data_IF_407208424674
#
_entry.id   IF_407208424674
#
_cell.length_a   1.000
_cell.length_b   1.000
_cell.length_c   1.000
_cell.angle_alpha   90.00
_cell.angle_beta   90.00
_cell.angle_gamma   90.00
#
_symmetry.space_group_name_H-M   'P 1'
#
loop_
_entity.id
_entity.type
_entity.pdbx_description
1 polymer ?
#
# COMPACT_ATOMS: atom_id res chain seq x y z
N UNK A 1 62.98 13.72 -8.50
CA UNK A 1 63.16 15.02 -9.28
C UNK A 1 61.83 15.71 -9.71
N UNK A 2 61.32 16.22 -8.51
CA UNK A 2 61.65 18.03 -8.26
C UNK A 2 60.47 17.94 -9.99
N UNK A 3 59.33 18.94 -9.81
CA UNK A 3 59.07 19.93 -9.55
C UNK A 3 57.61 20.56 -9.47
N UNK A 4 56.29 20.73 -9.29
CA UNK A 4 55.89 21.88 -8.58
C UNK A 4 55.22 22.90 -9.35
N UNK A 5 54.34 23.29 -8.45
CA UNK A 5 53.28 24.32 -8.55
C UNK A 5 52.45 25.01 -9.96
N UNK A 6 51.51 25.30 -9.34
CA UNK A 6 51.12 26.84 -9.51
C UNK A 6 49.43 26.97 -9.71
N UNK A 7 49.12 27.60 -8.88
CA UNK A 7 47.56 28.35 -9.01
C UNK A 7 47.86 29.23 -8.98
N UNK A 8 46.85 29.60 -9.91
CA UNK A 8 45.48 30.67 -10.56
C UNK A 8 44.38 31.24 -10.13
N UNK A 9 43.93 32.17 -9.64
CA UNK A 9 42.51 32.67 -9.17
C UNK A 9 42.58 33.94 -10.55
N UNK A 10 41.18 34.13 -10.60
CA UNK A 10 41.15 34.87 -10.71
C UNK A 10 39.34 35.75 -10.95
N UNK A 11 39.70 36.91 -10.23
CA UNK A 11 38.50 37.55 -10.05
C UNK A 11 37.76 38.55 -11.35
N UNK A 12 36.37 38.68 -11.64
CA UNK A 12 36.22 39.26 -12.35
C UNK A 12 34.71 39.64 -11.80
N UNK A 13 34.67 41.02 -11.30
CA UNK A 13 34.18 42.59 -11.43
C UNK A 13 32.55 42.27 -12.39
N UNK A 14 31.69 42.77 -11.49
CA UNK A 14 30.22 43.35 -11.54
C UNK A 14 30.50 44.73 -13.05
N UNK A 15 29.37 44.23 -13.33
CA UNK A 15 28.96 45.38 -14.19
C UNK A 15 27.14 45.58 -13.90
N UNK A 16 26.98 47.02 -13.52
CA UNK A 16 25.91 47.24 -12.64
C UNK A 16 25.42 47.81 -14.23
N UNK A 17 24.23 47.85 -14.71
CA UNK A 17 23.34 48.60 -15.71
C UNK A 17 21.98 49.06 -15.07
N UNK A 18 22.02 50.81 -14.42
CA UNK A 18 20.97 50.86 -14.53
C UNK A 18 20.16 51.49 -15.36
N UNK A 19 18.64 51.18 -15.59
CA UNK A 19 17.53 51.66 -16.29
C UNK A 19 16.36 52.23 -15.80
N UNK A 20 16.40 53.40 -15.61
CA UNK A 20 15.00 54.51 -15.34
C UNK A 20 14.29 54.29 -16.09
N UNK A 21 12.73 53.92 -15.93
CA UNK A 21 11.57 54.24 -16.81
C UNK A 21 10.16 54.02 -15.72
N UNK A 22 9.65 55.16 -15.31
CA UNK A 22 8.13 55.33 -15.10
C UNK A 22 7.17 54.66 -14.49
N UNK A 23 6.83 54.70 -13.83
CA UNK A 23 5.21 54.94 -13.17
C UNK A 23 4.29 53.54 -13.15
N UNK A 24 3.92 52.72 -11.87
CA UNK A 24 2.97 52.37 -11.84
C UNK A 24 2.37 52.49 -10.49
N UNK A 25 1.28 52.80 -9.75
CA UNK A 25 1.11 52.65 -8.74
C UNK A 25 1.36 51.38 -7.39
N UNK A 26 2.40 51.59 -6.99
CA UNK A 26 2.45 51.37 -5.43
C UNK A 26 1.32 50.80 -4.41
N UNK A 27 0.47 49.57 -5.08
CA UNK A 27 -0.04 48.96 -3.56
C UNK A 27 0.76 48.55 -2.49
N UNK A 28 0.26 49.43 -1.11
CA UNK A 28 1.07 49.21 -0.08
C UNK A 28 1.00 47.57 0.37
N UNK A 29 2.10 46.92 0.13
CA UNK A 29 2.11 45.43 0.89
C UNK A 29 2.47 45.74 2.48
N UNK A 30 1.50 45.75 3.18
CA UNK A 30 1.52 45.41 5.06
C UNK A 30 2.69 44.35 5.24
N UNK A 31 3.05 44.27 6.16
CA UNK A 31 3.88 43.33 6.97
C UNK A 31 3.40 42.08 6.63
N UNK A 32 3.92 41.23 6.38
CA UNK A 32 3.93 39.94 6.24
C UNK A 32 4.12 38.88 7.43
N UNK A 33 3.37 38.87 8.09
CA UNK A 33 3.44 37.74 9.15
C UNK A 33 4.23 36.66 8.87
N UNK A 34 4.92 36.06 9.86
CA UNK A 34 5.82 34.59 9.42
C UNK A 34 4.44 33.55 9.79
N UNK A 35 4.50 33.03 8.73
CA UNK A 35 3.33 31.76 8.82
C UNK A 35 3.81 30.78 9.47
N UNK A 36 3.13 30.63 10.85
CA UNK A 36 3.78 29.77 11.73
C UNK A 36 3.49 28.18 11.22
N UNK A 37 4.21 27.86 11.57
CA UNK A 37 4.16 26.16 11.33
C UNK A 37 2.94 25.33 11.73
N UNK A 38 1.84 26.10 12.53
CA UNK A 38 0.74 25.24 12.89
C UNK A 38 -0.37 25.59 12.17
N UNK A 39 -0.26 26.10 11.18
CA UNK A 39 -1.38 26.10 9.88
C UNK A 39 -1.36 25.06 9.21
N UNK A 40 -1.01 23.65 9.16
CA UNK A 40 -0.77 22.34 8.73
C UNK A 40 -1.85 21.26 9.34
N UNK A 41 -2.16 21.47 10.25
CA UNK A 41 -2.68 20.40 11.42
C UNK A 41 -4.12 20.93 11.24
N UNK A 42 -4.88 21.84 10.76
CA UNK A 42 -6.43 22.19 11.31
C UNK A 42 -7.51 22.81 10.16
N UNK A 43 -7.41 22.00 9.21
CA UNK A 43 -8.70 21.12 8.33
C UNK A 43 -8.99 19.68 8.74
N UNK A 44 -9.17 19.89 10.20
CA UNK A 44 -9.90 18.58 10.24
C UNK A 44 -11.69 18.99 9.55
N UNK A 45 -11.38 18.71 8.77
CA UNK A 45 -12.82 18.16 7.23
C UNK A 45 -13.72 17.17 8.51
N UNK A 46 -14.84 18.21 8.95
CA UNK A 46 -16.22 17.17 8.82
C UNK A 46 -16.36 16.25 8.72
N UNK A 47 -15.56 15.11 9.38
CA UNK A 47 -15.43 13.52 8.10
C UNK A 47 -17.06 13.12 8.66
N UNK A 48 -18.30 13.43 8.05
CA UNK A 48 -19.25 12.26 8.15
C UNK A 48 -19.26 11.00 8.77
N UNK A 49 -20.14 10.45 9.35
CA UNK A 49 -19.79 9.27 9.96
C UNK A 49 -20.03 8.24 9.07
N UNK A 50 -19.68 7.19 9.29
CA UNK A 50 -19.19 5.78 8.31
C UNK A 50 -20.61 5.37 7.60
N UNK A 51 -21.02 5.04 6.79
CA UNK A 51 -22.20 4.92 6.33
C UNK A 51 -21.74 3.50 5.28
N UNK A 52 -23.11 3.07 4.56
CA UNK A 52 -23.31 1.83 3.49
C UNK A 52 -24.59 2.42 2.92
N UNK A 53 -24.97 1.82 1.67
CA UNK A 53 -26.16 1.36 1.37
C UNK A 53 -26.70 0.62 1.73
N UNK A 54 -27.97 0.69 1.76
CA UNK A 54 -28.47 -0.58 2.37
C UNK A 54 -28.49 -2.12 1.60
N UNK A 55 -28.58 -1.83 0.04
CA UNK A 55 -28.20 -3.12 -0.57
C UNK A 55 -26.95 -3.76 -0.50
N UNK A 56 -25.59 -2.65 -0.27
CA UNK A 56 -23.96 -3.04 0.06
C UNK A 56 -24.24 -4.46 0.46
N UNK A 57 -24.74 -5.01 1.47
CA UNK A 57 -24.37 -6.26 1.82
C UNK A 57 -24.50 -7.82 0.69
N UNK A 58 -25.64 -7.26 -0.14
CA UNK A 58 -26.10 -7.97 -1.45
C UNK A 58 -25.15 -8.20 -2.96
N UNK A 59 -24.23 -7.13 -3.00
CA UNK A 59 -23.65 -6.61 -3.77
C UNK A 59 -22.44 -6.75 -3.63
N UNK A 60 -21.34 -7.41 -4.93
CA UNK A 60 -19.99 -7.47 -4.52
C UNK A 60 -19.13 -6.05 -4.51
N UNK A 61 -18.63 -6.18 -3.71
CA UNK A 61 -17.18 -4.62 -3.43
C UNK A 61 -16.14 -4.40 -3.14
N UNK A 62 -15.76 -3.69 -3.91
CA UNK A 62 -13.83 -2.83 -3.58
C UNK A 62 -13.92 -1.92 -2.93
N UNK A 63 -13.12 -2.14 -1.42
CA UNK A 63 -12.64 -1.35 -0.90
C UNK A 63 -11.53 -0.86 -1.09
N UNK A 64 -11.29 0.36 -0.68
CA UNK A 64 -10.54 1.07 -1.30
C UNK A 64 -9.74 2.23 -0.17
N UNK A 65 -8.80 2.20 0.42
CA UNK A 65 -7.60 2.83 1.52
C UNK A 65 -7.36 4.59 0.59
N UNK A 66 -7.71 5.37 0.94
CA UNK A 66 -7.35 6.54 0.63
C UNK A 66 -6.43 7.38 1.64
N UNK A 67 -4.74 7.35 1.67
CA UNK A 67 -4.52 8.27 2.49
C UNK A 67 -4.53 9.55 2.75
N UNK A 68 -5.02 10.26 1.57
CA UNK A 68 -5.44 11.78 1.51
C UNK A 68 -6.56 12.20 2.32
N UNK A 69 -7.35 11.06 2.40
CA UNK A 69 -8.82 11.67 3.20
C UNK A 69 -8.62 10.66 4.18
N UNK A 70 -7.90 9.92 4.89
CA UNK A 70 -7.84 9.25 5.80
C UNK A 70 -9.23 8.33 5.65
N UNK A 71 -9.79 7.91 4.63
CA UNK A 71 -10.94 7.13 4.74
C UNK A 71 -10.94 5.70 3.90
N UNK A 72 -12.08 4.81 3.93
CA UNK A 72 -12.01 3.53 3.03
C UNK A 72 -13.30 4.05 2.20
N UNK A 73 -13.24 3.95 0.85
CA UNK A 73 -14.01 4.06 -0.29
C UNK A 73 -14.59 3.23 -0.55
N UNK A 74 -15.84 2.74 -0.58
CA UNK A 74 -16.42 1.13 -1.00
C UNK A 74 -16.97 1.22 -1.74
N UNK A 75 -17.18 0.56 -3.56
CA UNK A 75 -17.59 0.70 -4.40
C UNK A 75 -18.40 -0.47 -4.81
N UNK A 76 -19.20 -0.66 -5.62
CA UNK A 76 -20.41 -1.94 -6.25
C UNK A 76 -19.19 -2.59 -7.23
N UNK A 77 -18.69 -4.19 -6.95
CA UNK A 77 -17.91 -4.93 -7.72
C UNK A 77 -18.36 -5.60 -8.68
N UNK A 78 -17.86 -5.52 -10.13
CA UNK A 78 -17.31 -4.62 -10.89
C UNK A 78 -17.59 -3.00 -11.09
N UNK A 79 -18.76 -2.93 -10.58
CA UNK A 79 -19.88 -2.27 -11.13
C UNK A 79 -19.56 -0.50 -10.79
N UNK A 80 -17.99 0.13 -10.21
CA UNK A 80 -18.18 1.45 -9.69
C UNK A 80 -18.74 2.07 -9.05
N UNK A 81 -19.79 1.72 -8.70
CA UNK A 81 -20.81 2.96 -7.85
C UNK A 81 -20.25 3.28 -6.31
N UNK A 82 -20.64 4.00 -6.08
CA UNK A 82 -19.99 4.50 -4.49
C UNK A 82 -21.08 3.96 -3.61
N UNK A 83 -20.66 2.74 -3.15
CA UNK A 83 -21.47 1.71 -2.21
C UNK A 83 -21.62 2.50 -0.69
N UNK A 84 -20.23 2.84 -0.03
CA UNK A 84 -20.39 3.47 0.61
C UNK A 84 -18.75 4.00 1.15
N UNK A 85 -18.61 4.90 2.22
CA UNK A 85 -17.69 5.30 3.12
C UNK A 85 -17.10 4.93 4.55
N UNK A 86 -16.06 4.07 4.63
CA UNK A 86 -15.84 3.96 6.29
C UNK A 86 -14.52 5.05 7.07
N UNK A 87 -15.17 5.43 7.86
CA UNK A 87 -14.43 6.89 8.63
C UNK A 87 -13.22 6.49 9.80
N UNK A 88 -12.74 7.22 10.81
CA UNK A 88 -12.33 7.16 11.46
C UNK A 88 -11.01 6.77 11.72
N UNK A 89 -10.20 6.65 10.52
CA UNK A 89 -8.95 5.88 10.48
C UNK A 89 -7.75 7.38 10.79
N UNK A 90 -6.58 6.79 11.31
CA UNK A 90 -5.32 7.79 10.76
C UNK A 90 -4.49 6.78 9.86
N UNK A 91 -4.67 7.47 8.52
CA UNK A 91 -3.51 6.76 7.74
C UNK A 91 -4.09 5.03 7.12
N UNK A 92 -5.48 4.67 6.62
CA UNK A 92 -5.91 3.25 6.38
C UNK A 92 -4.90 2.87 5.46
N UNK A 93 -3.83 2.08 5.37
CA UNK A 93 -2.57 1.63 4.66
C UNK A 93 -3.43 0.16 3.84
N UNK A 94 -3.37 -0.91 3.96
CA UNK A 94 -3.02 -1.93 3.27
C UNK A 94 -4.63 -3.03 3.67
N UNK A 95 -5.02 -3.35 2.64
CA UNK A 95 -6.65 -4.06 3.15
C UNK A 95 -6.25 -5.64 2.80
N UNK A 96 -7.10 -6.40 3.62
CA UNK A 96 -7.22 -8.33 3.07
C UNK A 96 -9.12 -8.29 3.55
N UNK A 97 -8.86 -9.63 3.02
CA UNK A 97 -10.26 -10.02 3.32
C UNK A 97 -10.22 -11.49 3.63
N UNK A 98 -11.45 -12.06 4.58
CA UNK A 98 -11.71 -13.55 4.83
C UNK A 98 -12.28 -14.47 3.86
N UNK A 99 -12.27 -15.42 4.03
CA UNK A 99 -13.14 -16.37 3.29
C UNK A 99 -14.87 -16.12 3.15
N UNK A 100 -14.82 -15.46 4.66
CA UNK A 100 -16.53 -15.03 4.96
C UNK A 100 -16.43 -13.76 4.49
N UNK A 101 -15.83 -13.03 3.49
CA UNK A 101 -16.10 -11.53 3.09
C UNK A 101 -15.83 -11.06 4.66
N UNK A 102 -15.29 -10.96 5.35
CA UNK A 102 -14.87 -9.76 6.38
C UNK A 102 -13.47 -9.16 6.26
N UNK A 103 -13.68 -7.95 5.89
CA UNK A 103 -12.33 -6.90 5.42
C UNK A 103 -11.46 -6.48 6.36
N UNK A 104 -10.48 -6.76 6.43
CA UNK A 104 -9.44 -5.75 7.55
C UNK A 104 -8.90 -4.69 6.71
N UNK A 105 -8.49 -3.81 7.86
CA UNK A 105 -8.07 -2.46 7.12
C UNK A 105 -7.16 -2.51 8.28
N UNK A 106 -5.84 -1.84 7.52
CA UNK A 106 -4.45 -1.74 8.87
C UNK A 106 -4.85 -0.08 8.97
N UNK A 107 -4.84 0.15 9.95
CA UNK A 107 -4.50 1.70 10.69
C UNK A 107 -3.47 2.28 11.14
N UNK A 108 -2.45 2.70 10.01
CA UNK A 108 -0.59 2.86 9.85
C UNK A 108 -0.13 3.77 11.57
N UNK A 109 -0.81 4.86 11.23
CA UNK A 109 -0.21 5.57 12.66
C UNK A 109 -1.76 5.33 13.74
N UNK A 110 -2.47 4.79 13.86
CA UNK A 110 -3.12 4.54 15.10
C UNK A 110 -2.84 2.82 15.39
N UNK A 111 -2.06 2.39 15.02
CA UNK A 111 -1.39 0.90 15.29
C UNK A 111 -2.24 0.20 15.70
N UNK A 112 -3.40 -0.11 14.67
CA UNK A 112 -4.22 -0.96 14.89
C UNK A 112 -4.89 -1.56 13.43
N UNK A 113 -5.94 -2.72 13.66
CA UNK A 113 -6.47 -3.02 12.37
C UNK A 113 -7.75 -3.62 12.44
N UNK A 114 -8.38 -3.04 11.92
CA UNK A 114 -10.01 -2.84 11.93
C UNK A 114 -10.85 -3.62 11.13
N UNK A 115 -11.40 -4.41 11.94
CA UNK A 115 -12.26 -6.07 10.81
C UNK A 115 -13.54 -5.31 10.89
N UNK A 116 -14.34 -5.50 9.54
CA UNK A 116 -15.97 -5.25 9.33
C UNK A 116 -15.85 -6.13 8.60
N UNK A 117 -17.56 -6.17 8.63
CA UNK A 117 -18.21 -7.62 7.94
C UNK A 117 -18.88 -6.68 6.84
N UNK A 118 -18.61 -8.12 5.70
CA UNK A 118 -18.85 -7.67 4.52
C UNK A 118 -20.19 -6.32 4.23
N UNK A 119 -19.87 -5.19 3.57
CA UNK A 119 -20.79 -4.12 3.44
C UNK A 119 -21.47 -3.74 4.56
N UNK A 120 -20.58 -3.45 6.14
CA UNK A 120 -20.95 -3.17 6.97
C UNK A 120 -20.38 -1.86 7.39
N UNK A 121 -20.92 -1.04 7.96
CA UNK A 121 -19.77 0.59 8.55
C UNK A 121 -19.77 0.45 9.51
N UNK A 122 -19.76 -0.40 10.66
CA UNK A 122 -19.41 -0.46 12.04
C UNK A 122 -17.96 -1.24 12.50
N UNK A 123 -16.83 -1.22 12.90
CA UNK A 123 -15.80 -2.60 13.00
C UNK A 123 -16.55 -3.07 14.14
N UNK A 124 -16.02 -4.83 13.93
CA UNK A 124 -16.88 -6.07 14.47
C UNK A 124 -15.71 -5.99 15.50
N UNK A 125 -14.50 -5.78 15.12
CA UNK A 125 -12.95 -5.81 16.16
C UNK A 125 -12.25 -4.76 15.60
N UNK A 126 -11.35 -4.60 16.93
CA UNK A 126 -10.28 -3.91 16.66
C UNK A 126 -9.01 -4.28 17.20
N UNK A 127 -8.12 -5.08 16.41
CA UNK A 127 -7.04 -5.70 17.10
C UNK A 127 -5.69 -4.23 17.18
N UNK A 128 -5.31 -4.82 18.20
CA UNK A 128 -4.15 -3.45 18.74
C UNK A 128 -2.54 -3.99 18.46
N UNK A 129 -2.20 -3.12 18.08
CA UNK A 129 -0.49 -3.47 16.75
C UNK A 129 0.23 -2.12 17.62
N UNK A 130 0.27 -2.30 19.28
CA UNK A 130 1.17 -1.10 19.72
C UNK A 130 2.53 -1.27 19.45
N UNK A 131 3.25 -0.12 18.84
CA UNK A 131 4.44 0.51 18.72
C UNK A 131 5.11 -0.21 17.23
N UNK A 132 4.18 -0.40 16.33
CA UNK A 132 4.06 -1.04 15.04
C UNK A 132 3.38 0.13 13.85
N UNK A 133 3.90 -0.18 12.57
CA UNK A 133 3.27 0.65 11.54
C UNK A 133 2.76 -0.63 10.67
N UNK A 134 1.54 -0.88 10.81
CA UNK A 134 1.22 -2.32 10.16
C UNK A 134 0.80 -1.67 8.79
N UNK A 135 1.06 -2.35 7.85
CA UNK A 135 1.26 -1.94 6.27
C UNK A 135 0.35 -3.23 5.58
N UNK A 136 0.41 -4.33 4.83
CA UNK A 136 -0.16 -5.24 3.84
C UNK A 136 -0.62 -5.90 4.83
N UNK A 137 -1.92 -6.79 4.73
CA UNK A 137 -2.47 -7.75 5.44
C UNK A 137 -2.92 -8.68 4.44
N UNK A 138 -2.90 -10.45 5.03
CA UNK A 138 -3.47 -11.61 4.66
C UNK A 138 -4.29 -12.24 5.19
N UNK A 139 -5.28 -13.01 5.51
CA UNK A 139 -6.19 -14.21 6.25
C UNK A 139 -5.53 -15.26 5.50
N UNK A 140 -5.19 -16.32 6.17
CA UNK A 140 -5.30 -17.51 5.95
C UNK A 140 -6.35 -18.42 5.79
N UNK A 141 -6.48 -18.38 4.43
CA UNK A 141 -7.75 -19.30 3.79
C UNK A 141 -7.78 -20.83 4.81
N UNK A 142 -6.83 -21.46 5.55
CA UNK A 142 -6.53 -23.08 6.06
C UNK A 142 -7.77 -22.52 7.55
N UNK A 143 -6.98 -21.51 8.59
CA UNK A 143 -6.66 -21.39 9.92
C UNK A 143 -7.63 -20.46 10.15
N UNK A 144 -7.89 -19.05 9.29
CA UNK A 144 -8.26 -17.99 9.31
C UNK A 144 -7.49 -16.70 10.52
N UNK A 145 -6.18 -17.22 10.44
CA UNK A 145 -5.00 -16.54 11.04
C UNK A 145 -4.88 -15.30 10.38
N UNK A 146 -4.94 -13.79 10.95
CA UNK A 146 -4.56 -12.62 10.11
C UNK A 146 -2.82 -12.59 10.39
N UNK A 147 -2.43 -12.04 9.28
CA UNK A 147 -0.76 -11.93 8.88
C UNK A 147 -1.28 -10.74 8.63
N UNK A 148 0.01 -9.72 9.42
CA UNK A 148 0.19 -7.96 8.97
C UNK A 148 1.82 -7.95 8.73
N UNK A 149 1.83 -7.36 8.13
CA UNK A 149 3.20 -6.80 7.37
C UNK A 149 3.63 -5.53 8.43
N UNK A 150 4.33 -5.72 9.43
CA UNK A 150 4.70 -3.96 9.91
C UNK A 150 6.12 -3.77 9.77
N UNK A 151 5.61 -2.38 8.81
CA UNK A 151 7.24 -1.44 7.70
C UNK A 151 8.28 -1.80 8.51
N UNK A 152 7.58 -1.20 9.83
CA UNK A 152 9.02 -0.69 10.89
C UNK A 152 8.93 -0.94 12.63
N UNK A 153 9.08 -0.77 13.63
CA UNK A 153 9.02 -0.84 15.02
C UNK A 153 9.97 0.16 15.37
N UNK A 154 9.68 0.74 16.35
CA UNK A 154 9.64 2.18 15.92
C UNK A 154 10.94 2.32 15.20
N UNK A 155 10.63 3.71 14.91
CA UNK A 155 11.09 4.39 13.51
C UNK A 155 12.62 3.95 12.92
N UNK A 156 13.47 3.29 13.54
CA UNK A 156 14.77 2.51 12.89
C UNK A 156 15.20 1.56 13.35
N UNK A 157 14.13 0.62 13.85
CA UNK A 157 14.46 -0.53 14.03
C UNK A 157 13.47 -1.35 13.05
N UNK A 158 14.21 -3.01 12.86
CA UNK A 158 13.37 -3.83 11.57
C UNK A 158 12.42 -3.93 11.88
N UNK A 159 11.21 -3.97 10.78
CA UNK A 159 9.77 -4.57 11.08
C UNK A 159 9.33 -6.04 11.48
N UNK A 160 8.16 -6.77 11.38
CA UNK A 160 8.53 -7.76 11.22
C UNK A 160 6.96 -8.33 10.74
N UNK A 161 6.66 -9.78 10.98
CA UNK A 161 5.18 -9.94 10.58
C UNK A 161 4.58 -10.55 12.02
N UNK A 162 2.91 -9.86 11.99
CA UNK A 162 2.48 -10.22 13.30
C UNK A 162 1.15 -11.12 13.21
N UNK A 163 1.38 -12.10 13.34
CA UNK A 163 -0.03 -13.03 12.91
C UNK A 163 -0.84 -13.65 13.93
N UNK A 164 -2.35 -12.87 14.09
CA UNK A 164 -3.24 -12.87 15.48
C UNK A 164 -4.09 -14.25 14.83
N UNK A 165 -4.26 -15.04 15.80
CA UNK A 165 -5.00 -16.48 15.52
C UNK A 165 -6.28 -16.00 15.39
N UNK A 166 -7.05 -16.43 14.19
CA UNK A 166 -8.28 -16.47 14.14
C UNK A 166 -8.83 -14.81 14.19
N UNK A 167 -7.58 -14.40 13.95
CA UNK A 167 -7.92 -12.48 13.49
C UNK A 167 -8.49 -12.13 15.27
N UNK A 168 -8.00 -12.81 15.83
CA UNK A 168 -8.32 -12.51 17.34
C UNK A 168 -7.23 -12.33 18.32
N UNK A 169 -7.02 -11.88 19.54
CA UNK A 169 -6.54 -11.82 20.69
C UNK A 169 -5.01 -10.79 20.86
N UNK A 170 -3.77 -11.67 20.96
CA UNK A 170 -2.85 -10.92 20.90
C UNK A 170 -1.52 -11.80 20.25
N UNK A 171 -1.36 -11.01 19.21
CA UNK A 171 -0.02 -11.09 18.28
C UNK A 171 0.90 -12.11 18.63
N UNK A 172 1.29 -12.88 17.81
CA UNK A 172 2.82 -13.73 17.91
C UNK A 172 3.66 -12.92 16.47
N UNK A 173 4.66 -12.74 17.02
CA UNK A 173 5.71 -12.01 16.18
C UNK A 173 6.75 -12.94 15.38
N UNK A 174 7.14 -12.69 14.06
CA UNK A 174 7.81 -13.56 13.49
C UNK A 174 8.95 -12.38 12.40
N UNK A 175 9.92 -12.80 12.47
CA UNK A 175 11.39 -11.43 12.17
C UNK A 175 12.36 -12.61 10.78
N UNK A 176 12.85 -12.05 10.27
CA UNK A 176 13.80 -12.67 9.31
C UNK A 176 14.84 -11.58 9.06
N UNK A 177 16.43 -12.13 9.56
CA UNK A 177 17.51 -11.32 9.35
C UNK A 177 17.37 -10.70 7.88
N UNK A 178 17.03 -11.46 7.40
CA UNK A 178 17.12 -10.59 5.94
C UNK A 178 16.17 -9.87 5.29
N UNK A 179 15.47 -9.62 6.13
CA UNK A 179 14.26 -8.37 5.53
C UNK A 179 14.23 -7.71 6.79
N UNK A 180 14.21 -6.11 6.55
CA UNK A 180 14.28 -5.37 7.84
C UNK A 180 12.95 -4.12 7.41
N UNK A 181 12.27 -3.93 6.45
CA UNK A 181 11.46 -3.34 5.97
C UNK A 181 10.09 -4.35 5.20
N UNK A 182 9.40 -4.74 6.02
CA UNK A 182 8.20 -5.62 5.52
C UNK A 182 7.11 -4.51 4.98
N UNK A 183 6.65 -5.02 3.72
CA UNK A 183 5.87 -3.96 3.37
C UNK A 183 4.19 -4.80 2.94
N UNK A 184 4.28 -6.17 2.73
CA UNK A 184 3.41 -6.68 2.19
C UNK A 184 3.45 -8.29 2.23
N UNK A 185 2.08 -9.07 2.53
CA UNK A 185 2.43 -10.33 2.72
C UNK A 185 1.05 -11.02 2.06
N UNK A 186 1.12 -12.31 1.71
CA UNK A 186 0.12 -13.23 1.00
C UNK A 186 -0.10 -14.50 1.20
N UNK A 187 -1.17 -15.02 1.95
CA UNK A 187 -1.30 -16.65 2.20
C UNK A 187 -1.46 -17.48 1.07
N UNK A 188 -0.95 -18.97 0.58
CA UNK A 188 -2.13 -19.65 -0.05
C UNK A 188 -2.66 -20.27 0.52
N UNK A 189 -3.37 -21.22 -0.44
CA UNK A 189 -4.26 -22.19 -0.57
C UNK A 189 -4.06 -22.89 1.26
N UNK A 190 -2.78 -23.66 1.09
CA UNK A 190 -2.13 -24.36 1.71
C UNK A 190 -1.51 -23.77 3.31
N UNK A 191 -1.78 -22.03 4.01
CA UNK A 191 -1.11 -21.83 4.68
C UNK A 191 -0.13 -21.44 4.68
N UNK A 192 0.71 -21.23 3.37
CA UNK A 192 2.06 -20.68 3.42
C UNK A 192 2.17 -18.98 3.38
N UNK A 193 2.87 -18.56 3.76
CA UNK A 193 2.88 -16.81 3.79
C UNK A 193 3.78 -16.73 3.41
N UNK A 194 3.67 -16.04 2.59
CA UNK A 194 4.34 -14.98 1.58
C UNK A 194 4.66 -13.75 2.17
N UNK A 195 5.74 -13.29 2.01
CA UNK A 195 6.29 -11.79 2.26
C UNK A 195 7.21 -10.91 1.77
N UNK A 196 7.08 -9.75 1.09
CA UNK A 196 8.11 -8.88 0.47
C UNK A 196 8.19 -7.84 1.78
N UNK A 197 9.40 -7.01 0.95
CA UNK A 197 9.98 -6.07 1.73
C UNK A 197 11.28 -5.88 1.45
N UNK A 198 12.01 -5.02 2.14
CA UNK A 198 13.83 -4.55 1.85
C UNK A 198 14.43 -5.82 2.49
N UNK A 199 15.70 -5.04 2.05
CA UNK A 199 17.13 -5.49 3.13
C UNK A 199 18.25 -4.23 2.11
N UNK A 200 18.17 -3.13 2.97
CA UNK A 200 19.68 -2.01 2.77
C UNK A 200 19.14 -1.89 1.19
N UNK A 201 18.29 -1.52 0.98
CA UNK A 201 17.33 -0.88 -0.66
C UNK A 201 17.02 -2.03 -1.51
N UNK A 202 17.60 -3.22 -1.33
CA UNK A 202 17.23 -4.29 -2.28
C UNK A 202 16.13 -4.69 -2.02
N UNK A 203 14.87 -5.32 -3.12
CA UNK A 203 13.91 -5.93 -2.91
C UNK A 203 14.42 -7.80 -2.20
N UNK A 204 13.43 -8.27 -0.56
CA UNK A 204 13.79 -8.81 -0.41
C UNK A 204 12.18 -9.99 -0.51
N UNK A 205 12.30 -11.09 -0.50
CA UNK A 205 10.74 -12.10 -0.51
C UNK A 205 11.62 -13.81 0.11
N UNK A 206 10.24 -13.73 1.37
CA UNK A 206 10.81 -15.15 1.90
C UNK A 206 9.64 -15.33 1.85
N UNK A 207 9.41 -16.81 2.63
CA UNK A 207 8.05 -17.69 3.14
C UNK A 207 8.23 -18.24 4.26
N UNK A 208 6.93 -18.33 5.45
CA UNK A 208 6.88 -18.58 6.40
C UNK A 208 5.96 -19.92 5.90
N UNK A 209 6.43 -20.40 6.21
CA UNK A 209 6.19 -22.09 6.12
C UNK A 209 5.06 -22.75 6.76
N UNK A 210 3.62 -23.10 6.40
CA UNK A 210 2.57 -23.73 7.52
C UNK A 210 3.58 -24.50 8.50
N UNK A 211 2.61 -23.92 9.81
CA UNK A 211 3.13 -24.35 11.37
C UNK A 211 4.89 -24.47 11.52
N UNK A 212 5.43 -23.74 10.87
CA UNK A 212 6.99 -23.62 10.86
C UNK A 212 6.90 -21.85 11.63
N UNK A 213 8.24 -22.25 12.44
CA UNK A 213 8.88 -20.53 12.81
C UNK A 213 9.65 -19.58 12.10
N UNK A 214 10.36 -20.01 11.52
CA UNK A 214 11.41 -19.69 10.88
C UNK A 214 11.03 -19.35 8.86
N UNK A 215 11.46 -18.41 8.59
CA UNK A 215 11.70 -17.87 7.22
C UNK A 215 12.11 -18.63 6.21
N UNK A 216 11.88 -19.05 5.31
CA UNK A 216 13.04 -19.71 4.23
C UNK A 216 12.52 -18.27 2.91
N UNK A 217 14.16 -17.93 3.00
CA UNK A 217 14.63 -16.87 2.24
C UNK A 217 13.84 -17.36 0.54
N UNK A 218 13.32 -17.01 -0.44
CA UNK A 218 13.44 -16.96 -1.75
C UNK A 218 13.97 -16.15 -2.91
N UNK A 219 14.74 -16.60 -3.83
CA UNK A 219 15.57 -16.09 -4.71
C UNK A 219 15.06 -16.46 -5.89
N UNK A 220 14.17 -15.33 -6.13
CA UNK A 220 13.83 -14.75 -8.06
C UNK A 220 14.56 -14.84 -9.10
N UNK A 221 14.21 -15.69 -9.82
CA UNK A 221 14.91 -15.87 -11.20
C UNK A 221 14.63 -13.83 -11.80
N UNK A 222 13.50 -13.39 -11.44
CA UNK A 222 13.32 -12.04 -12.25
C UNK A 222 13.60 -10.79 -10.93
N UNK A 223 14.11 -9.62 -11.62
CA UNK A 223 14.40 -8.64 -11.03
C UNK A 223 13.24 -7.68 -10.40
N UNK A 224 12.82 -7.97 -9.15
CA UNK A 224 11.84 -6.86 -8.95
C UNK A 224 12.75 -5.78 -8.27
N UNK A 225 12.41 -4.21 -9.08
CA UNK A 225 12.76 -3.31 -8.45
C UNK A 225 12.48 -2.48 -7.50
N UNK A 226 10.98 -2.39 -7.21
CA UNK A 226 10.13 -1.96 -6.46
C UNK A 226 8.76 -2.85 -6.05
N UNK A 227 9.30 -3.68 -4.67
CA UNK A 227 8.53 -4.67 -4.40
C UNK A 227 6.63 -3.83 -3.91
N UNK A 228 5.80 -4.52 -4.61
CA UNK A 228 4.70 -3.89 -3.89
C UNK A 228 3.68 -5.18 -3.41
N UNK A 229 2.36 -5.11 -3.78
CA UNK A 229 1.62 -6.26 -2.70
C UNK A 229 2.06 -7.56 -3.05
N UNK A 230 2.00 -8.66 -2.44
CA UNK A 230 2.00 -9.96 -2.78
C UNK A 230 0.31 -10.78 -2.41
N UNK A 231 0.26 -11.55 -3.57
CA UNK A 231 -1.12 -11.81 -3.64
C UNK A 231 -1.20 -13.83 -4.29
N UNK A 232 -1.80 -14.76 -3.47
CA UNK A 232 -2.07 -16.06 -3.79
C UNK A 232 -2.93 -15.45 -5.11
N UNK A 233 -2.83 -16.41 -6.59
CA UNK A 233 -3.41 -15.86 -7.39
C UNK A 233 -4.83 -17.09 -7.89
N UNK A 234 -4.84 -17.87 -6.64
CA UNK A 234 -4.91 -19.53 -7.26
C UNK A 234 -3.98 -20.66 -7.64
N UNK A 235 -3.38 -20.30 -8.02
CA UNK A 235 -2.13 -21.50 -8.98
C UNK A 235 -0.64 -20.94 -8.49
N UNK A 236 -0.52 -19.58 -8.62
CA UNK A 236 0.74 -18.93 -8.45
C UNK A 236 0.94 -17.64 -7.70
N UNK A 237 2.39 -17.56 -7.17
CA UNK A 237 2.78 -16.15 -6.08
C UNK A 237 2.81 -15.01 -6.89
N UNK A 238 1.62 -14.11 -6.83
CA UNK A 238 1.64 -12.54 -7.81
C UNK A 238 2.30 -11.66 -7.08
N UNK A 239 3.36 -10.87 -7.49
CA UNK A 239 3.79 -10.03 -7.36
C UNK A 239 3.75 -8.66 -7.98
N UNK A 240 3.87 -7.67 -7.51
CA UNK A 240 3.80 -6.16 -8.05
C UNK A 240 4.93 -5.93 -8.00
N UNK A 241 5.60 -5.33 -9.11
CA UNK A 241 6.88 -4.41 -9.40
C UNK A 241 5.83 -3.20 -9.62
N UNK A 242 5.85 -2.09 -9.13
CA UNK A 242 5.22 -0.88 -9.16
C UNK A 242 6.09 0.02 -9.79
N UNK A 243 7.37 0.07 -9.94
CA UNK A 243 8.38 0.46 -10.86
C UNK A 243 8.36 0.35 -12.36
N UNK A 244 8.19 -0.84 -12.54
CA UNK A 244 8.03 -1.57 -13.93
C UNK A 244 6.19 -1.50 -14.00
N UNK A 245 5.30 -1.10 -13.32
CA UNK A 245 3.99 -1.33 -14.00
C UNK A 245 3.55 -2.71 -14.14
N UNK A 246 4.10 -3.74 -13.63
CA UNK A 246 3.74 -5.31 -13.84
C UNK A 246 3.72 -6.67 -12.66
N UNK A 247 2.52 -6.74 -12.81
CA UNK A 247 2.36 -8.18 -11.57
C UNK A 247 3.13 -9.64 -12.38
N UNK A 248 4.43 -9.57 -11.26
CA UNK A 248 4.97 -11.25 -11.97
C UNK A 248 4.42 -12.58 -11.37
N UNK A 249 3.86 -13.39 -11.77
CA UNK A 249 3.52 -14.48 -11.78
C UNK A 249 4.84 -15.64 -11.45
N UNK A 250 5.04 -16.13 -9.85
CA UNK A 250 5.83 -16.89 -9.94
C UNK A 250 5.68 -18.49 -9.32
N UNK A 251 5.95 -19.23 -10.00
CA UNK A 251 6.06 -20.71 -9.16
C UNK A 251 7.02 -20.89 -7.93
N UNK A 252 6.98 -21.61 -7.30
CA UNK A 252 7.54 -21.30 -5.91
C UNK A 252 8.14 -23.27 -5.49
N UNK A 253 9.45 -23.54 -5.34
CA UNK A 253 9.77 -24.57 -4.88
C UNK A 253 11.45 -24.18 -3.95
N UNK A 254 10.97 -24.92 -2.82
CA UNK A 254 11.80 -24.69 -1.79
C UNK A 254 12.45 -23.36 -1.74
N UNK A 255 13.99 -22.83 -1.93
CA UNK A 255 14.00 -21.45 -2.00
C UNK A 255 14.30 -20.61 -3.32
N UNK A 256 13.68 -21.26 -4.30
CA UNK A 256 13.67 -20.69 -5.64
C UNK A 256 12.24 -19.98 -6.01
N UNK A 257 12.05 -19.17 -6.70
CA UNK A 257 11.49 -18.42 -7.36
C UNK A 257 10.94 -18.52 -8.82
N UNK A 258 10.69 -18.93 -9.70
CA UNK A 258 10.52 -18.89 -11.25
C UNK A 258 9.15 -18.48 -11.53
N UNK A 259 9.73 -17.28 -12.64
CA UNK A 259 8.78 -16.40 -13.10
C UNK A 259 7.56 -17.32 -14.05
N UNK A 260 6.70 -17.39 -14.33
CA UNK A 260 6.07 -18.24 -15.21
C UNK A 260 4.70 -17.18 -15.93
N UNK A 261 4.68 -16.16 -15.81
CA UNK A 261 3.99 -15.17 -16.61
C UNK A 261 4.22 -13.89 -15.88
N UNK A 262 3.60 -12.81 -16.75
CA UNK A 262 4.07 -10.88 -16.15
C UNK A 262 2.30 -11.04 -16.08
N UNK A 263 1.99 -10.02 -16.10
CA UNK A 263 0.42 -9.03 -16.26
C UNK A 263 0.94 -7.54 -15.99
N UNK A 264 0.91 -6.71 -18.07
CA UNK A 264 1.30 -5.53 -17.33
C UNK A 264 0.37 -4.98 -17.45
N UNK A 265 0.20 -3.12 -16.49
CA UNK A 265 -0.29 -2.80 -16.20
C UNK A 265 -0.70 -1.23 -16.57
N UNK A 266 -0.83 -1.31 -17.93
CA UNK A 266 -0.78 0.18 -18.69
C UNK A 266 -1.58 1.47 -18.33
N UNK A 267 -1.17 2.53 -18.01
CA UNK A 267 -1.62 3.49 -17.72
C UNK A 267 -1.53 3.75 -15.99
N UNK A 268 -0.84 2.45 -15.72
CA UNK A 268 -0.70 2.01 -13.51
C UNK A 268 0.32 3.19 -13.41
N UNK A 269 0.05 3.82 -11.93
CA UNK A 269 0.90 5.33 -11.71
C UNK A 269 0.81 5.02 -10.09
N UNK A 270 1.96 4.48 -9.37
CA UNK A 270 2.32 3.98 -8.90
C UNK A 270 1.49 3.62 -8.14
N UNK A 271 0.95 2.21 -8.30
CA UNK A 271 0.08 1.45 -8.24
C UNK A 271 0.75 0.43 -6.94
N UNK A 272 0.57 0.28 -5.63
CA UNK A 272 1.52 -0.42 -4.82
C UNK A 272 1.07 -1.76 -4.90
N UNK A 273 -0.63 -1.91 -3.69
CA UNK A 273 -1.53 -2.74 -3.41
C UNK A 273 -2.28 -3.51 -4.82
N UNK A 274 -2.56 -4.54 -5.27
CA UNK A 274 -3.27 -4.85 -5.93
C UNK A 274 -4.51 -6.21 -5.21
N UNK A 275 -4.87 -6.12 -6.14
CA UNK A 275 -6.28 -7.18 -5.50
C UNK A 275 -6.20 -8.03 -7.38
N UNK A 276 -6.10 -9.26 -7.21
CA UNK A 276 -6.65 -10.36 -8.34
C UNK A 276 -8.25 -11.19 -7.98
N UNK A 277 -9.18 -10.69 -8.51
CA UNK A 277 -10.48 -11.98 -8.41
C UNK A 277 -10.89 -12.12 -9.57
N UNK A 278 -10.77 -13.51 -9.82
CA UNK A 278 -10.83 -14.19 -11.02
C UNK A 278 -9.96 -14.19 -11.99
N UNK A 279 -10.87 -13.43 -13.19
CA UNK A 279 -10.13 -12.60 -14.53
C UNK A 279 -9.96 -11.59 -14.42
N UNK A 280 -10.01 -10.49 -13.45
CA UNK A 280 -9.49 -9.37 -12.84
C UNK A 280 -8.37 -9.09 -12.00
N UNK A 281 -8.30 -7.72 -12.35
CA UNK A 281 -7.25 -7.52 -11.37
C UNK A 281 -7.56 -5.65 -11.05
N UNK A 282 -7.32 -5.18 -9.87
CA UNK A 282 -7.57 -3.95 -9.20
C UNK A 282 -6.50 -3.61 -9.11
N UNK A 283 -6.04 -2.25 -9.09
CA UNK A 283 -4.95 -1.40 -8.09
C UNK A 283 -5.30 -0.01 -8.49
N UNK A 284 -4.87 0.61 -6.60
CA UNK A 284 -5.12 2.03 -6.59
C UNK A 284 -3.80 2.50 -7.33
N UNK A 285 -3.93 3.74 -7.95
CA UNK A 285 -2.61 4.74 -8.67
C UNK A 285 -2.75 5.67 -7.76
N UNK A 286 -1.84 5.98 -7.07
CA UNK A 286 -1.70 6.81 -5.94
C UNK A 286 -1.53 8.30 -6.94
N UNK A 287 -0.41 8.28 -7.63
CA UNK A 287 -0.07 9.64 -8.24
C UNK A 287 -1.45 10.20 -9.60
N UNK A 288 -2.03 9.07 -9.87
CA UNK A 288 -3.29 9.45 -10.70
C UNK A 288 -4.57 9.81 -9.80
N UNK A 289 -4.35 9.57 -8.51
CA UNK A 289 -5.84 9.73 -7.75
C UNK A 289 -7.08 8.78 -8.50
N UNK A 290 -6.64 7.93 -8.66
CA UNK A 290 -7.71 6.84 -9.28
C UNK A 290 -7.43 4.96 -8.84
N UNK A 291 -8.93 4.87 -9.83
CA UNK A 291 -8.05 3.03 -9.35
C UNK A 291 -8.59 2.57 -10.60
N UNK A 292 -8.01 1.41 -10.78
CA UNK A 292 -8.33 1.12 -12.50
C UNK A 292 -7.99 -0.92 -12.28
N UNK A 293 -9.09 -0.63 -13.42
CA UNK A 293 -9.32 -2.32 -13.36
C UNK A 293 -8.45 -2.87 -14.70
N UNK A 294 -7.88 -4.23 -14.50
CA UNK A 294 -7.36 -5.08 -16.17
C UNK A 294 -7.56 -5.92 -16.03
N UNK A 295 -7.95 -6.64 -17.09
CA UNK A 295 -7.94 -8.08 -17.56
C UNK A 295 -6.59 -8.81 -16.68
N UNK A 296 -7.00 -10.27 -16.07
CA UNK A 296 -5.93 -11.20 -15.04
C UNK A 296 -5.86 -12.54 -16.16
N UNK A 297 -5.07 -12.94 -16.34
CA UNK A 297 -3.20 -12.75 -16.03
C UNK A 297 -2.88 -11.51 -17.63
N UNK A 298 -3.66 -11.47 -18.31
CA UNK A 298 -3.17 -10.46 -19.82
C UNK A 298 -2.93 -9.22 -19.47
N UNK A 299 -3.62 -8.32 -18.81
CA UNK A 299 -3.23 -7.19 -18.87
C UNK A 299 -3.71 -5.94 -19.99
N UNK A 300 -2.41 -5.30 -19.90
CA UNK A 300 -2.95 -4.26 -21.10
C UNK A 300 -3.62 -3.28 -20.62
N UNK A 301 -4.39 -2.31 -21.69
CA UNK A 301 -5.26 -1.44 -21.32
C UNK A 301 -6.01 -1.47 -20.33
N UNK A 302 -6.35 -0.37 -18.86
CA UNK A 302 -7.50 -0.39 -17.92
C UNK A 302 -8.58 -0.96 -18.62
N UNK A 303 -9.56 -1.69 -18.27
CA UNK A 303 -11.41 -2.02 -18.56
C UNK A 303 -12.15 -1.03 -18.18
N UNK A 304 -11.79 -0.76 -16.86
CA UNK A 304 -11.88 0.31 -16.31
C UNK A 304 -11.50 1.30 -15.14
N UNK A 305 -11.68 2.35 -15.24
CA UNK A 305 -11.28 3.48 -14.22
C UNK A 305 -12.35 3.89 -12.65
N UNK A 306 -12.11 4.24 -11.91
CA UNK A 306 -12.97 4.99 -10.49
C UNK A 306 -12.06 6.29 -10.43
N UNK A 307 -12.51 7.44 -10.84
CA UNK A 307 -11.81 8.63 -10.03
C UNK A 307 -12.30 9.71 -9.15
N UNK A 308 -11.77 10.28 -8.74
CA UNK A 308 -12.13 11.11 -7.67
C UNK A 308 -11.62 10.96 -6.21
N UNK A 309 -10.84 10.06 -6.03
CA UNK A 309 -9.82 9.88 -4.96
C UNK A 309 -8.64 10.41 -4.58
N UNK A 310 -8.09 10.65 -4.11
CA UNK A 310 -6.70 11.90 -3.37
C UNK A 310 -5.96 10.98 -3.34
N UNK A 311 -5.10 10.12 -2.99
CA UNK A 311 -4.53 9.09 -2.70
C UNK A 311 -4.79 7.90 -2.41
N UNK A 312 -5.22 7.13 -3.27
CA UNK A 312 -5.52 5.64 -3.05
C UNK A 312 -4.69 4.72 -2.60
N UNK A 313 -4.46 3.93 -2.22
CA UNK A 313 -3.52 3.01 -1.51
C UNK A 313 -3.54 1.77 -1.38
N UNK A 314 -4.72 1.39 -1.11
CA UNK A 314 -4.91 -0.32 -0.74
C UNK A 314 -6.39 -0.68 -1.42
N UNK A 315 -6.65 -1.75 -1.61
CA UNK A 315 -7.41 -2.43 -2.13
C UNK A 315 -7.74 -4.04 -1.94
N UNK A 316 -9.15 -4.07 -1.29
CA UNK A 316 -9.48 -5.77 -1.59
C UNK A 316 -11.06 -5.65 -2.54
N UNK A 317 -11.09 -6.93 -2.55
CA UNK A 317 -12.80 -7.30 -3.09
C UNK A 317 -13.04 -8.44 -2.45
N UNK A 318 -14.58 -8.03 -1.70
CA UNK A 318 -15.50 -8.70 -0.66
C UNK A 318 -16.40 -9.42 -1.73
N UNK A 319 -16.59 -10.44 -1.97
CA UNK A 319 -17.96 -11.51 -2.73
C UNK A 319 -19.03 -11.00 -1.56
N UNK A 320 -20.13 -10.58 -2.50
CA UNK A 320 -21.44 -11.39 -2.16
C UNK A 320 -21.65 -12.80 -1.90
N UNK A 321 -22.53 -13.08 -0.79
CA UNK A 321 -22.39 -14.39 -0.26
C UNK A 321 -24.18 -15.21 -0.44
#
# INVERSE_FOLDING_TARGET
MQISNATRYALGVCAVVTLAGCGASQASLGPREPMGQNAMFAVRRDRGRSWMAPDAKKANLVYISDLGTDDVYVYSYPGGNLEGTLTGFNRPWGLCVDKAGKVFVTDDTAFRILEYAHGGAKPLVILKDPGEDPGGCSVDPTTGDLAVANISTPATAPGDVAIYKEARGARKTYKDPQISFYEYCGYDNQGNLYVDGMKGGAFAFAELPEGKHSFVNIGLNENIAFGGSVQWDGTYVAIRDYQANVIYQFSISGSGGTEIGSTPLDGSSYAVQFWVQGSNVVGPNANSANVMFWNYPAGGSPTKTINGLTTPWGVTVSMAR
#
